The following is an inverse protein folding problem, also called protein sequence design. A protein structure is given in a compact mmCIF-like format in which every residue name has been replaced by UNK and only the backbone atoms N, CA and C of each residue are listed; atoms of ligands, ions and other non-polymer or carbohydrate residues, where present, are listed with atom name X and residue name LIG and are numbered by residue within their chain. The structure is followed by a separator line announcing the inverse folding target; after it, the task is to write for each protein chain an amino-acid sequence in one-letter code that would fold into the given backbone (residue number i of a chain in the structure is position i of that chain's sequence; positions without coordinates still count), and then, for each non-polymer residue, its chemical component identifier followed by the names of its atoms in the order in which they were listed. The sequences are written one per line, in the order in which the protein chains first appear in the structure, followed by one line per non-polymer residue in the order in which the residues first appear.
data_IF_022638331796
#
_entry.id   IF_022638331796
#
_cell.length_a   1.000
_cell.length_b   1.000
_cell.length_c   1.000
_cell.angle_alpha   90.00
_cell.angle_beta   90.00
_cell.angle_gamma   90.00
#
_symmetry.space_group_name_H-M   'P 1'
#
loop_
_entity.id
_entity.type
_entity.pdbx_description
1 polymer ?
#
# COMPACT_ATOMS: atom_id res chain seq x y z
N UNK A 1 2.78 -6.06 29.30
CA UNK A 1 1.66 -7.11 29.23
C UNK A 1 1.02 -5.62 28.58
N UNK A 2 0.39 -5.97 27.71
CA UNK A 2 -0.71 -4.95 26.86
C UNK A 2 -1.31 -4.43 27.66
N UNK A 3 -1.42 -3.52 27.49
CA UNK A 3 -2.31 -1.94 27.75
C UNK A 3 -3.64 -2.08 27.21
N UNK A 4 -4.28 -1.96 27.87
CA UNK A 4 -6.19 -1.95 27.48
C UNK A 4 -6.45 -0.25 26.71
N UNK A 5 -7.24 -0.50 25.51
CA UNK A 5 -6.83 0.47 24.61
C UNK A 5 -8.56 0.94 24.91
N UNK A 6 -9.07 2.29 25.17
CA UNK A 6 -10.13 3.34 24.81
C UNK A 6 -10.17 3.24 23.14
N UNK A 7 -11.10 2.00 22.69
CA UNK A 7 -11.96 2.45 21.56
C UNK A 7 -13.09 2.96 21.27
N UNK A 8 -13.11 3.72 20.36
CA UNK A 8 -14.85 4.06 20.50
C UNK A 8 -15.82 3.74 18.51
N UNK A 9 -16.36 3.80 18.69
CA UNK A 9 -17.19 3.89 17.44
C UNK A 9 -17.71 5.36 16.57
N UNK A 10 -17.24 5.24 15.45
CA UNK A 10 -17.24 6.48 14.76
C UNK A 10 -18.66 6.13 14.05
N UNK A 11 -19.58 7.14 13.47
CA UNK A 11 -20.79 7.18 12.90
C UNK A 11 -20.85 7.27 11.24
N UNK A 12 -19.35 7.08 10.19
CA UNK A 12 -19.45 6.39 9.14
C UNK A 12 -17.73 6.42 8.63
N UNK A 13 -18.15 6.44 7.34
CA UNK A 13 -16.75 6.25 6.70
C UNK A 13 -16.11 7.15 6.20
N UNK A 14 -15.07 7.61 7.00
CA UNK A 14 -14.37 9.40 6.46
C UNK A 14 -13.03 9.39 6.12
N UNK A 15 -12.43 9.51 5.19
CA UNK A 15 -10.96 9.36 4.69
C UNK A 15 -10.19 10.60 5.33
N UNK A 16 -9.06 10.18 5.70
CA UNK A 16 -8.31 11.88 5.51
C UNK A 16 -8.26 12.23 4.54
N UNK A 17 -8.37 13.78 4.51
CA UNK A 17 -7.34 14.49 3.25
C UNK A 17 -5.78 15.17 3.56
N UNK A 18 -5.02 14.98 2.59
CA UNK A 18 -3.66 15.46 2.61
C UNK A 18 -3.14 15.95 1.95
N UNK A 19 -1.99 16.94 1.64
CA UNK A 19 -1.37 17.28 0.95
C UNK A 19 -0.15 17.55 1.37
N UNK A 20 0.92 17.44 0.06
CA UNK A 20 2.93 17.61 0.65
C UNK A 20 3.05 18.54 0.97
N UNK A 21 3.26 19.37 -0.59
CA UNK A 21 4.25 20.38 -0.33
C UNK A 21 3.51 21.44 -1.56
N UNK A 22 3.08 22.93 -1.21
CA UNK A 22 2.38 24.03 -1.83
C UNK A 22 3.48 24.29 -3.27
N UNK A 23 2.15 24.55 -4.21
CA UNK A 23 2.84 25.20 -5.38
C UNK A 23 1.38 26.24 -5.54
N UNK A 24 2.17 27.33 -6.18
CA UNK A 24 1.01 28.61 -6.91
C UNK A 24 0.17 28.29 -7.76
N UNK A 25 0.80 27.60 -8.64
CA UNK A 25 0.31 26.65 -10.11
C UNK A 25 -0.91 25.95 -9.74
N UNK A 26 -1.71 25.91 -11.13
CA UNK A 26 -2.75 25.28 -11.09
C UNK A 26 -2.94 23.80 -10.78
N UNK A 27 -1.53 23.32 -10.01
CA UNK A 27 -1.97 21.55 -9.73
C UNK A 27 -1.75 22.07 -8.14
N UNK A 28 -1.79 22.87 -7.22
CA UNK A 28 -1.83 23.53 -5.74
C UNK A 28 -1.08 22.62 -5.27
N UNK A 29 -0.27 21.74 -5.47
CA UNK A 29 0.59 21.24 -4.83
C UNK A 29 1.36 20.56 -5.82
N UNK A 30 2.95 20.33 -4.95
CA UNK A 30 3.84 20.24 -5.58
C UNK A 30 3.93 18.46 -6.48
N UNK A 31 3.89 18.11 -5.43
CA UNK A 31 3.84 16.38 -5.62
C UNK A 31 2.59 15.69 -5.62
N UNK A 32 2.23 15.49 -4.56
CA UNK A 32 0.50 14.32 -4.21
C UNK A 32 0.01 15.30 -2.98
N UNK A 33 -0.87 15.22 -3.46
CA UNK A 33 -2.05 15.38 -2.17
C UNK A 33 -3.71 14.80 -2.99
N UNK A 34 -4.85 15.05 -2.32
CA UNK A 34 -6.09 14.43 -1.99
C UNK A 34 -6.79 13.72 -1.33
N UNK A 35 -7.54 12.81 -1.09
CA UNK A 35 -7.97 11.85 -0.18
C UNK A 35 -7.58 10.38 -0.25
N UNK A 36 -6.85 10.94 1.21
CA UNK A 36 -5.50 9.59 1.50
C UNK A 36 -5.46 8.73 2.34
N UNK A 37 -7.14 8.24 2.74
CA UNK A 37 -7.40 7.34 3.72
C UNK A 37 -6.86 5.62 3.66
N UNK A 38 -6.73 5.59 2.40
CA UNK A 38 -5.41 4.44 2.11
C UNK A 38 -4.22 4.74 1.47
N UNK A 39 -4.05 6.20 1.89
CA UNK A 39 -2.83 6.09 1.95
C UNK A 39 -1.33 5.80 2.58
N UNK A 40 0.06 5.06 2.24
CA UNK A 40 0.88 5.47 0.97
C UNK A 40 1.09 4.29 0.32
N UNK A 41 1.42 4.03 -0.72
CA UNK A 41 1.94 3.04 -1.67
C UNK A 41 2.96 2.27 -0.50
N UNK A 42 3.42 2.38 0.15
CA UNK A 42 4.39 1.58 1.13
C UNK A 42 3.39 0.72 2.54
N UNK A 43 2.57 1.52 2.69
CA UNK A 43 1.93 0.92 3.85
C UNK A 43 0.98 -0.50 3.55
N UNK A 44 1.40 -1.53 3.61
CA UNK A 44 0.58 -2.97 3.04
C UNK A 44 0.59 -3.71 3.93
N UNK A 45 -0.28 -4.82 4.36
CA UNK A 45 -1.25 -4.75 3.56
C UNK A 45 -2.60 -3.44 4.33
N UNK A 46 -3.68 -3.40 3.43
CA UNK A 46 -4.56 -2.42 3.69
C UNK A 46 -5.93 -3.47 4.00
N UNK A 47 -6.17 -4.34 3.39
CA UNK A 47 -7.26 -5.56 3.73
C UNK A 47 -6.53 -6.71 3.69
N UNK A 48 -7.39 -7.61 4.53
CA UNK A 48 -7.13 -8.90 4.35
C UNK A 48 -8.51 -10.23 4.69
N UNK A 49 -8.73 -10.78 4.14
CA UNK A 49 -9.93 -11.56 3.65
C UNK A 49 -9.62 -13.24 4.80
N UNK A 50 -10.62 -13.44 5.85
CA UNK A 50 -10.66 -14.36 6.34
C UNK A 50 -11.84 -14.88 5.91
N UNK A 51 -11.39 -16.20 5.37
CA UNK A 51 -12.28 -17.87 4.87
C UNK A 51 -13.03 -17.87 5.85
N UNK A 52 -12.49 -18.04 7.11
CA UNK A 52 -13.10 -18.73 8.46
C UNK A 52 -14.36 -18.07 8.90
N UNK A 53 -14.51 -16.62 8.97
CA UNK A 53 -15.49 -15.65 9.02
C UNK A 53 -16.57 -15.43 7.75
N UNK A 54 -15.80 -15.17 6.69
CA UNK A 54 -16.00 -14.90 5.59
C UNK A 54 -16.23 -13.79 5.48
N UNK A 55 -15.50 -12.60 5.68
CA UNK A 55 -15.06 -11.09 5.76
C UNK A 55 -13.84 -11.01 5.46
N UNK A 56 -13.93 -9.65 5.25
CA UNK A 56 -12.93 -8.90 4.46
C UNK A 56 -12.43 -7.77 5.57
N UNK A 57 -11.55 -7.71 6.79
CA UNK A 57 -10.97 -6.76 7.75
C UNK A 57 -9.90 -5.79 6.76
N UNK A 58 -10.65 -4.42 7.12
CA UNK A 58 -10.15 -3.50 6.23
C UNK A 58 -9.33 -2.75 7.39
N UNK A 59 -7.88 -1.29 7.26
CA UNK A 59 -8.09 -0.35 8.04
C UNK A 59 -7.97 0.75 6.93
N UNK A 60 -8.14 1.90 7.71
CA UNK A 60 -7.80 3.29 6.58
C UNK A 60 -7.34 4.33 7.66
N UNK A 61 -6.78 5.38 7.31
CA UNK A 61 -6.69 6.66 7.88
C UNK A 61 -7.96 7.66 7.96
N UNK A 62 -8.42 7.38 8.82
CA UNK A 62 -9.97 8.23 9.39
C UNK A 62 -9.87 9.99 9.26
N UNK A 63 -10.79 10.27 9.52
CA UNK A 63 -10.56 11.88 9.60
C UNK A 63 -12.30 12.11 11.22
N UNK A 64 -11.88 12.77 12.05
CA UNK A 64 -13.31 13.36 12.50
C UNK A 64 -14.07 14.50 11.69
N UNK A 65 -15.51 14.40 11.99
CA UNK A 65 -15.97 15.52 10.86
C UNK A 65 -15.93 16.27 10.75
N UNK A 66 -15.39 17.38 11.88
CA UNK A 66 -15.18 18.66 11.94
C UNK A 66 -13.92 19.14 12.00
N UNK A 67 -13.03 18.14 11.59
CA UNK A 67 -11.66 17.88 11.95
C UNK A 67 -10.69 17.08 10.90
N UNK A 68 -9.65 18.02 10.49
CA UNK A 68 -8.74 16.82 9.54
C UNK A 68 -7.60 16.87 9.95
N UNK A 69 -8.12 15.40 10.88
CA UNK A 69 -6.69 14.72 11.59
C UNK A 69 -6.86 13.45 12.00
N UNK A 70 -5.58 12.41 11.95
CA UNK A 70 -6.02 11.32 11.57
C UNK A 70 -6.57 10.12 12.78
N UNK A 71 -7.39 9.68 12.38
CA UNK A 71 -7.98 8.48 12.97
C UNK A 71 -7.36 7.32 12.90
N UNK A 72 -6.55 6.49 13.62
CA UNK A 72 -6.46 5.07 12.86
C UNK A 72 -7.55 4.49 13.03
N UNK A 73 -8.52 3.76 12.14
CA UNK A 73 -9.56 2.77 11.79
C UNK A 73 -9.28 1.73 11.42
N UNK A 74 -10.38 0.59 12.01
CA UNK A 74 -10.52 -0.75 11.71
C UNK A 74 -12.17 -1.01 11.40
N UNK A 75 -12.04 -1.62 10.26
CA UNK A 75 -13.45 -2.11 10.14
C UNK A 75 -13.54 -3.68 9.23
N UNK A 76 -14.73 -4.00 9.09
CA UNK A 76 -14.97 -5.23 8.04
C UNK A 76 -15.98 -5.13 7.50
N UNK A 77 -16.08 -6.22 6.09
CA UNK A 77 -16.98 -6.16 5.04
C UNK A 77 -17.22 -7.60 5.22
N UNK A 78 -18.68 -8.24 5.71
CA UNK A 78 -19.27 -9.32 6.07
C UNK A 78 -20.20 -9.77 4.98
N UNK A 79 -19.49 -10.86 4.15
CA UNK A 79 -19.56 -11.65 2.88
C UNK A 79 -21.20 -11.91 2.87
N UNK A 80 -21.43 -12.42 3.96
CA UNK A 80 -22.39 -13.12 3.74
C UNK A 80 -23.71 -12.45 4.07
N UNK A 81 -23.99 -11.35 4.54
CA UNK A 81 -24.78 -10.40 4.76
C UNK A 81 -24.58 -9.23 4.10
N UNK A 82 -23.43 -8.88 3.14
CA UNK A 82 -23.01 -7.69 2.49
C UNK A 82 -23.58 -6.53 3.27
N UNK A 83 -22.92 -6.61 4.59
CA UNK A 83 -22.89 -5.27 5.02
C UNK A 83 -21.68 -4.68 6.16
N UNK A 84 -21.84 -3.86 6.22
CA UNK A 84 -20.05 -3.08 7.05
C UNK A 84 -20.84 -2.56 8.82
N UNK A 85 -20.56 -2.74 9.94
CA UNK A 85 -20.70 -2.35 10.91
C UNK A 85 -20.38 -0.56 10.72
N UNK A 86 -20.63 0.26 11.97
CA UNK A 86 -19.98 1.12 12.86
C UNK A 86 -18.25 1.12 12.50
N UNK A 87 -17.29 1.64 12.12
CA UNK A 87 -16.41 1.61 12.41
C UNK A 87 -15.45 2.05 13.35
N UNK A 88 -14.53 1.12 13.92
CA UNK A 88 -13.85 1.08 15.08
C UNK A 88 -12.52 2.40 15.11
N UNK A 89 -12.72 2.88 16.08
CA UNK A 89 -11.53 3.81 16.07
C UNK A 89 -10.59 3.48 17.23
N UNK A 90 -9.32 3.32 16.70
CA UNK A 90 -8.48 3.00 17.89
C UNK A 90 -7.68 3.60 18.20
N UNK A 91 -7.27 4.76 17.92
CA UNK A 91 -6.62 6.09 18.32
C UNK A 91 -6.72 7.18 17.47
N UNK A 92 -6.65 8.40 18.20
CA UNK A 92 -6.57 9.56 17.53
C UNK A 92 -5.11 9.88 17.12
N UNK A 93 -4.20 10.26 15.96
CA UNK A 93 -3.02 10.48 16.39
C UNK A 93 -2.27 12.14 15.91
N UNK A 94 -3.12 12.55 16.63
CA UNK A 94 -3.25 14.77 16.58
C UNK A 94 -2.41 15.13 15.21
N UNK A 95 -2.57 14.52 14.31
CA UNK A 95 -2.07 15.00 13.26
C UNK A 95 -2.62 14.66 12.17
N UNK A 96 -2.51 15.74 10.79
CA UNK A 96 -3.49 15.11 9.44
C UNK A 96 -2.21 14.26 8.57
N UNK A 97 -1.15 14.39 8.82
CA UNK A 97 -0.11 13.93 8.28
C UNK A 97 -0.28 12.12 7.48
N UNK A 98 -0.66 11.96 6.53
CA UNK A 98 -0.96 10.80 5.95
C UNK A 98 -0.38 9.49 6.21
N UNK A 99 0.89 9.85 6.47
CA UNK A 99 2.03 8.88 6.28
C UNK A 99 2.02 7.94 7.86
N UNK A 100 0.86 8.90 8.97
CA UNK A 100 0.90 7.74 10.08
C UNK A 100 -0.76 6.95 10.01
N UNK A 101 -1.10 6.68 9.28
CA UNK A 101 -2.28 5.65 8.89
C UNK A 101 -1.79 4.12 9.15
N UNK A 102 -2.57 3.53 9.65
CA UNK A 102 -2.68 1.90 9.88
C UNK A 102 -2.52 1.18 8.50
N UNK A 103 -1.74 -0.44 9.21
CA UNK A 103 -1.94 -1.26 8.03
C UNK A 103 -2.61 -2.39 9.27
N UNK A 104 -3.17 -3.34 8.51
CA UNK A 104 -3.49 -4.82 9.50
C UNK A 104 -2.73 -5.93 8.91
N UNK A 105 -2.84 -7.23 9.81
CA UNK A 105 -3.22 -8.49 9.22
C UNK A 105 -3.72 -9.19 10.29
N UNK A 106 -4.13 -10.52 9.72
CA UNK A 106 -4.02 -11.43 10.67
C UNK A 106 -3.45 -12.11 11.08
N UNK A 107 -3.11 -13.37 12.64
CA UNK A 107 -2.41 -14.45 13.07
C UNK A 107 -3.45 -15.46 12.30
N UNK A 108 -2.77 -16.81 12.61
CA UNK A 108 -3.06 -18.25 13.14
C UNK A 108 -4.19 -18.50 13.40
N UNK A 109 -4.20 -17.25 14.76
CA UNK A 109 -5.61 -17.85 15.88
C UNK A 109 -7.06 -16.44 15.29
N UNK A 110 -6.22 -16.20 14.01
CA UNK A 110 -7.65 -15.07 13.78
C UNK A 110 -7.53 -13.84 14.33
N UNK A 111 -6.92 -13.58 15.26
CA UNK A 111 -6.40 -11.89 15.97
C UNK A 111 -6.42 -10.84 15.19
N UNK A 112 -6.94 -9.73 15.12
CA UNK A 112 -6.58 -8.63 14.24
C UNK A 112 -5.70 -7.79 14.51
N UNK A 113 -4.38 -7.71 14.22
CA UNK A 113 -3.19 -6.70 14.42
C UNK A 113 -3.21 -5.94 13.88
N UNK A 114 -2.89 -4.36 14.35
CA UNK A 114 -3.04 -3.17 13.89
C UNK A 114 -1.56 -2.19 13.88
N UNK A 115 -1.00 -1.98 12.84
CA UNK A 115 0.70 -1.27 12.92
C UNK A 115 -0.11 0.17 12.41
N UNK A 116 0.05 1.09 13.47
CA UNK A 116 -0.56 2.06 13.12
C UNK A 116 1.22 2.97 13.05
N UNK A 117 1.60 4.04 11.84
CA UNK A 117 2.46 4.49 11.31
C UNK A 117 3.31 5.35 12.19
N UNK A 118 4.58 5.91 11.94
CA UNK A 118 4.53 7.51 12.05
C UNK A 118 5.26 7.56 11.22
N UNK A 119 5.37 8.83 10.93
CA UNK A 119 6.38 9.89 9.92
C UNK A 119 7.79 10.41 10.16
N UNK A 120 8.74 9.61 9.89
CA UNK A 120 9.91 9.88 10.92
C UNK A 120 9.91 9.38 12.40
N UNK A 121 10.89 10.59 12.86
CA UNK A 121 11.25 10.45 14.66
C UNK A 121 10.33 11.49 15.21
N UNK A 122 9.31 11.77 14.83
CA UNK A 122 8.51 12.99 15.22
C UNK A 122 7.65 12.52 16.23
N UNK A 123 6.35 11.46 15.88
CA UNK A 123 5.81 10.76 16.48
C UNK A 123 5.99 9.58 16.69
N UNK A 124 5.21 8.63 17.97
CA UNK A 124 5.28 7.30 18.13
C UNK A 124 4.52 6.64 17.23
N UNK A 125 4.89 5.23 16.82
CA UNK A 125 3.85 4.24 16.03
C UNK A 125 3.87 3.54 16.97
N UNK A 126 2.40 2.25 16.86
CA UNK A 126 2.24 1.59 17.77
C UNK A 126 1.69 0.36 16.97
N UNK A 127 1.74 -0.92 17.86
CA UNK A 127 1.23 -2.05 17.55
C UNK A 127 0.02 -2.59 18.49
N UNK A 128 -1.19 -2.91 17.68
CA UNK A 128 -2.44 -2.69 18.55
C UNK A 128 -2.84 -4.48 18.45
N UNK A 129 -3.50 -5.31 19.67
CA UNK A 129 -4.21 -6.51 19.12
C UNK A 129 -5.53 -6.33 19.11
N UNK A 130 -6.25 -6.97 18.47
CA UNK A 130 -7.70 -7.48 18.91
C UNK A 130 -7.56 -8.42 20.26
N UNK A 131 -9.04 -8.35 20.90
CA UNK A 131 -9.00 -8.74 22.19
C UNK A 131 -9.56 -9.93 22.13
N UNK A 132 -10.00 -10.64 20.65
CA UNK A 132 -11.07 -11.26 20.58
C UNK A 132 -10.40 -11.97 18.98
N UNK A 133 -10.44 -13.49 18.46
CA UNK A 133 -10.34 -13.48 17.41
C UNK A 133 -11.26 -12.75 16.14
N UNK A 134 -11.37 -12.28 15.43
CA UNK A 134 -12.38 -11.90 13.98
C UNK A 134 -13.09 -10.95 14.52
N UNK A 135 -12.07 -10.24 15.31
CA UNK A 135 -13.23 -8.70 15.83
C UNK A 135 -12.52 -7.73 16.09
N UNK A 136 -13.35 -6.15 16.07
CA UNK A 136 -13.00 -5.17 16.11
C UNK A 136 -13.37 -4.23 17.36
N UNK A 137 -14.13 -5.24 18.18
CA UNK A 137 -14.81 -4.68 19.17
C UNK A 137 -13.76 -4.03 20.32
N UNK A 138 -12.69 -4.29 20.28
CA UNK A 138 -11.49 -3.91 21.77
C UNK A 138 -10.31 -4.53 21.25
N UNK A 139 -9.10 -3.54 21.90
CA UNK A 139 -7.91 -3.94 21.56
C UNK A 139 -7.44 -3.71 22.80
N UNK A 140 -6.18 -4.21 22.48
CA UNK A 140 -5.19 -3.93 23.68
C UNK A 140 -3.54 -3.41 22.51
N UNK A 141 -2.89 -2.20 23.64
CA UNK A 141 -1.85 -1.61 22.72
C UNK A 141 -0.51 -2.62 23.26
N UNK A 142 0.11 -2.95 22.58
CA UNK A 142 1.13 -4.41 22.75
C UNK A 142 2.55 -3.61 22.59
N UNK A 143 2.70 -2.48 21.75
CA UNK A 143 4.10 -2.22 21.64
C UNK A 143 3.82 -0.58 21.47
N UNK A 144 4.72 0.21 22.04
CA UNK A 144 4.58 1.76 21.70
C UNK A 144 6.02 1.74 21.17
N UNK A 145 6.56 2.05 19.80
CA UNK A 145 7.90 2.81 19.50
C UNK A 145 7.96 3.39 18.11
N UNK A 146 9.04 3.29 16.86
CA UNK A 146 8.96 3.75 16.17
C UNK A 146 9.42 3.39 14.83
N UNK A 147 8.35 3.25 14.03
CA UNK A 147 8.48 2.57 12.64
C UNK A 147 7.82 3.75 11.49
N UNK A 148 7.84 3.75 10.37
CA UNK A 148 7.33 4.34 9.34
C UNK A 148 7.16 3.13 8.38
N UNK A 149 6.35 3.37 7.44
CA UNK A 149 6.24 2.60 5.87
C UNK A 149 5.66 0.72 6.51
N UNK A 150 4.80 0.57 7.57
CA UNK A 150 4.89 -0.58 7.91
C UNK A 150 4.12 -1.32 7.23
N UNK A 151 5.07 -3.43 7.08
CA UNK A 151 4.61 -3.98 6.44
C UNK A 151 5.03 -5.48 6.90
N UNK A 152 4.16 -5.68 7.71
CA UNK A 152 3.83 -6.83 8.42
C UNK A 152 3.25 -8.27 8.34
N UNK A 153 4.24 -8.80 7.68
CA UNK A 153 3.59 -10.31 7.16
C UNK A 153 3.48 -11.72 8.06
N UNK A 154 2.36 -11.85 8.66
CA UNK A 154 2.27 -13.11 9.47
C UNK A 154 2.48 -14.31 8.29
N UNK A 155 3.73 -15.09 8.50
CA UNK A 155 3.87 -16.12 8.17
C UNK A 155 3.07 -17.50 8.93
N UNK A 156 2.33 -18.17 8.50
CA UNK A 156 1.61 -19.45 9.36
C UNK A 156 2.87 -20.45 9.83
N UNK A 157 2.16 -20.60 11.23
CA UNK A 157 3.26 -21.56 11.98
C UNK A 157 4.48 -20.72 12.74
N UNK A 158 4.82 -19.46 11.95
CA UNK A 158 6.14 -19.23 12.08
C UNK A 158 5.78 -17.65 12.71
N UNK A 159 5.17 -17.00 12.43
CA UNK A 159 4.56 -15.61 13.07
C UNK A 159 4.62 -14.33 11.74
N UNK A 160 5.30 -13.25 12.64
CA UNK A 160 5.69 -11.87 12.31
C UNK A 160 7.21 -11.83 11.41
N UNK A 161 7.28 -11.55 10.08
CA UNK A 161 8.49 -10.98 9.82
C UNK A 161 7.98 -9.37 9.35
N UNK A 162 8.47 -8.62 9.56
CA UNK A 162 7.78 -7.16 9.75
C UNK A 162 9.05 -6.48 9.14
N UNK A 163 8.62 -5.67 7.85
CA UNK A 163 9.78 -4.50 7.12
C UNK A 163 9.05 -3.61 7.21
N UNK A 164 10.19 -2.37 7.63
CA UNK A 164 9.87 -1.11 8.15
C UNK A 164 11.24 -0.40 7.98
N UNK A 165 10.34 1.39 7.80
CA UNK A 165 11.84 1.90 7.06
C UNK A 165 11.98 2.64 9.01
N UNK A 166 13.09 2.59 9.09
CA UNK A 166 13.76 3.42 10.63
C UNK A 166 14.93 4.95 9.87
N UNK A 167 14.20 5.78 10.25
CA UNK A 167 14.90 7.20 9.69
C UNK A 167 16.12 7.81 10.56
N UNK A 168 17.75 6.55 10.17
CA UNK A 168 19.02 6.74 10.94
C UNK A 168 19.71 7.44 10.31
N UNK A 169 19.42 8.80 9.83
CA UNK A 169 20.26 9.18 8.76
C UNK A 169 20.37 9.40 6.94
N UNK A 170 19.07 8.52 7.05
CA UNK A 170 18.59 8.88 6.10
C UNK A 170 17.04 7.16 6.28
N UNK A 171 16.18 7.13 4.77
CA UNK A 171 15.13 6.36 5.03
C UNK A 171 15.42 5.48 5.39
N UNK A 172 16.17 4.03 5.93
CA UNK A 172 16.86 3.34 5.82
C UNK A 172 15.67 2.09 6.24
N UNK A 173 15.95 1.02 5.39
CA UNK A 173 14.91 -0.42 5.64
C UNK A 173 15.79 -1.47 6.97
N UNK A 174 14.38 -2.06 7.23
CA UNK A 174 15.00 -2.64 7.84
C UNK A 174 13.85 -4.09 8.43
N UNK A 175 14.26 -4.85 9.19
CA UNK A 175 13.16 -5.78 9.21
C UNK A 175 13.09 -6.38 11.27
N UNK A 176 12.04 -6.75 11.72
CA UNK A 176 12.58 -7.68 12.80
C UNK A 176 11.60 -9.06 12.86
N UNK A 177 11.63 -9.59 13.72
CA UNK A 177 10.86 -11.12 13.73
C UNK A 177 9.99 -11.06 14.66
N UNK A 178 8.83 -11.55 14.80
CA UNK A 178 8.17 -11.83 15.91
C UNK A 178 7.59 -13.15 16.00
N UNK A 179 7.75 -14.15 16.83
CA UNK A 179 7.27 -15.45 17.02
C UNK A 179 5.52 -15.57 17.55
N UNK A 180 4.92 -14.55 18.45
CA UNK A 180 4.22 -14.68 19.34
C UNK A 180 3.41 -13.03 18.66
N UNK A 181 4.10 -12.25 18.36
CA UNK A 181 3.48 -10.74 17.62
C UNK A 181 3.76 -9.55 19.40
N UNK A 182 4.19 -10.49 20.13
CA UNK A 182 4.44 -9.53 21.44
C UNK A 182 6.00 -9.35 21.78
N UNK A 183 6.78 -10.12 21.47
CA UNK A 183 8.34 -10.68 21.87
C UNK A 183 8.95 -10.26 20.72
N UNK A 184 9.21 -9.18 19.85
CA UNK A 184 10.17 -8.64 19.11
C UNK A 184 11.63 -8.78 19.17
N UNK A 185 12.37 -9.26 17.74
CA UNK A 185 13.80 -8.91 17.98
C UNK A 185 14.07 -7.60 17.29
N UNK A 186 15.60 -7.08 17.93
CA UNK A 186 15.74 -5.93 17.74
C UNK A 186 15.96 -5.65 15.92
N UNK A 187 15.93 -4.75 15.44
CA UNK A 187 15.15 -4.08 13.97
C UNK A 187 17.01 -4.70 13.20
N UNK A 188 16.85 -5.54 12.44
CA UNK A 188 17.94 -5.47 11.42
C UNK A 188 17.86 -5.01 9.91
N UNK A 189 18.81 -3.98 9.29
CA UNK A 189 18.86 -3.10 8.77
C UNK A 189 19.32 -4.78 7.26
N UNK A 190 18.48 -4.05 6.68
CA UNK A 190 18.70 -4.40 5.25
C UNK A 190 19.22 -3.53 4.32
N UNK A 191 18.72 -2.46 4.08
CA UNK A 191 19.64 -1.26 3.24
C UNK A 191 19.67 0.28 4.10
N UNK A 192 20.72 0.40 3.53
CA UNK A 192 20.76 2.15 3.44
C UNK A 192 22.20 2.85 2.89
N UNK A 193 21.21 2.87 1.82
CA UNK A 193 22.53 3.47 0.70
C UNK A 193 21.96 4.98 0.63
N UNK A 194 23.07 5.87 0.54
CA UNK A 194 22.75 7.49 0.60
C UNK A 194 21.37 7.41 1.00
N UNK A 195 20.61 8.52 0.99
CA UNK A 195 19.10 9.35 1.59
C UNK A 195 18.48 7.99 1.79
N UNK A 196 18.15 6.64 1.30
CA UNK A 196 17.22 5.62 1.57
C UNK A 196 16.85 5.47 0.92
N UNK A 197 15.40 4.71 0.74
CA UNK A 197 14.47 4.44 0.21
C UNK A 197 12.88 4.41 0.06
N UNK A 198 12.14 3.85 -0.80
CA UNK A 198 10.87 3.36 -0.70
C UNK A 198 10.61 1.82 -0.94
N UNK A 199 10.08 1.19 0.03
CA UNK A 199 10.09 -0.59 0.18
C UNK A 199 8.14 -0.97 -0.67
N UNK A 200 8.29 -1.56 -1.29
CA UNK A 200 6.87 -2.33 -1.45
C UNK A 200 7.37 -4.06 -0.89
N UNK A 201 6.83 -5.14 -0.68
CA UNK A 201 7.04 -6.03 -0.68
C UNK A 201 5.66 -7.47 -0.71
N UNK A 202 6.05 -8.03 -0.63
CA UNK A 202 4.65 -9.24 -0.98
C UNK A 202 5.39 -10.70 -0.57
N UNK A 203 4.02 -11.66 -0.31
CA UNK A 203 4.81 -12.87 0.51
C UNK A 203 3.97 -13.95 -0.54
N UNK A 204 4.76 -15.05 -0.87
CA UNK A 204 3.86 -16.48 -1.42
C UNK A 204 4.73 -17.14 -0.16
N UNK A 205 3.59 -18.12 0.03
CA UNK A 205 3.99 -19.20 1.12
C UNK A 205 4.67 -18.76 2.08
N UNK A 206 5.93 -19.54 2.44
CA UNK A 206 6.79 -18.41 3.43
C UNK A 206 7.93 -17.89 2.55
N UNK A 207 7.82 -17.11 1.35
CA UNK A 207 8.83 -16.53 0.62
C UNK A 207 8.23 -15.16 1.06
N UNK A 208 9.13 -13.79 1.36
CA UNK A 208 8.75 -12.77 1.37
C UNK A 208 9.62 -12.21 0.92
N UNK A 209 9.54 -11.79 -0.58
CA UNK A 209 10.19 -10.47 -1.37
C UNK A 209 9.64 -8.67 -1.31
N UNK A 210 10.88 -8.34 -1.83
CA UNK A 210 10.58 -6.91 -1.41
C UNK A 210 11.44 -5.67 -2.94
N UNK A 211 10.55 -5.19 -3.39
CA UNK A 211 11.30 -4.22 -4.20
C UNK A 211 11.48 -3.32 -3.68
N UNK A 212 12.50 -1.93 -3.89
CA UNK A 212 12.74 -0.86 -3.68
C UNK A 212 13.41 0.33 -4.52
N UNK A 213 13.40 1.05 -4.49
CA UNK A 213 14.07 2.33 -5.13
C UNK A 213 15.45 2.96 -4.58
N UNK A 214 16.12 3.77 -4.69
CA UNK A 214 17.40 4.25 -4.26
C UNK A 214 17.44 5.93 -4.52
N UNK A 215 17.61 6.50 -2.97
CA UNK A 215 17.48 7.78 -2.94
C UNK A 215 18.58 8.09 -3.31
N UNK A 216 19.09 9.16 -4.36
CA UNK A 216 20.62 9.29 -4.38
C UNK A 216 20.68 10.51 -3.79
N UNK A 217 21.93 11.04 -3.61
CA UNK A 217 22.31 11.94 -2.92
C UNK A 217 22.07 12.98 -3.34
N UNK A 218 21.63 14.15 -2.75
CA UNK A 218 21.68 15.88 -3.67
C UNK A 218 22.49 15.99 -4.29
N UNK A 219 22.66 16.07 -5.87
CA UNK A 219 23.21 16.40 -6.77
C UNK A 219 22.44 16.34 -7.87
N UNK A 220 22.87 17.16 -8.99
CA UNK A 220 22.17 16.70 -10.49
C UNK A 220 21.94 15.48 -11.02
N UNK A 221 20.84 15.33 -11.26
CA UNK A 221 20.04 13.89 -11.33
C UNK A 221 19.12 13.56 -10.53
N UNK A 222 18.43 12.63 -10.88
CA UNK A 222 17.28 11.64 -10.81
C UNK A 222 17.29 10.99 -9.46
N UNK A 223 16.49 12.17 -7.95
CA UNK A 223 16.27 11.80 -6.91
C UNK A 223 16.10 10.61 -6.18
N UNK A 224 14.79 9.70 -7.05
CA UNK A 224 14.17 8.15 -7.54
C UNK A 224 14.71 7.55 -7.84
N UNK A 225 15.37 6.88 -8.31
CA UNK A 225 16.25 5.72 -9.31
C UNK A 225 16.43 4.73 -8.84
N UNK A 226 16.95 3.60 -10.32
CA UNK A 226 17.02 2.21 -9.76
C UNK A 226 16.02 1.20 -9.34
N UNK A 227 15.78 0.30 -9.71
CA UNK A 227 15.41 -0.98 -8.71
C UNK A 227 15.69 -1.59 -8.55
N UNK A 228 15.67 -2.39 -7.14
CA UNK A 228 16.41 -3.33 -6.77
C UNK A 228 15.50 -4.23 -5.97
N UNK A 229 15.78 -5.78 -5.69
CA UNK A 229 14.94 -6.99 -5.61
C UNK A 229 15.72 -7.84 -4.90
N UNK A 230 15.05 -8.55 -3.36
CA UNK A 230 15.30 -9.00 -2.36
C UNK A 230 14.21 -9.94 -1.89
N UNK A 231 14.69 -11.15 -1.42
CA UNK A 231 13.73 -11.84 -0.75
C UNK A 231 14.45 -12.37 0.17
N UNK A 232 13.84 -13.51 0.75
CA UNK A 232 13.88 -14.23 2.51
C UNK A 232 12.88 -15.72 2.18
N UNK A 233 13.28 -16.65 2.36
CA UNK A 233 12.40 -18.10 2.37
C UNK A 233 12.52 -18.60 4.28
N UNK A 234 13.48 -17.88 5.04
CA UNK A 234 13.75 -18.45 6.42
C UNK A 234 13.82 -17.69 6.65
N UNK A 235 12.33 -17.30 6.98
CA UNK A 235 11.87 -16.57 8.31
C UNK A 235 12.99 -15.32 8.13
N UNK A 236 13.58 -14.55 7.58
CA UNK A 236 14.40 -13.49 7.53
C UNK A 236 16.14 -13.93 8.17
N UNK A 237 16.32 -15.00 8.41
CA UNK A 237 18.02 -15.64 8.59
C UNK A 237 18.44 -15.15 7.61
N UNK A 238 18.65 -14.96 6.42
CA UNK A 238 19.36 -14.86 5.06
C UNK A 238 18.32 -14.63 4.21
N UNK A 239 18.81 -13.71 3.42
CA UNK A 239 18.26 -12.70 2.45
C UNK A 239 19.37 -13.21 1.24
N UNK A 240 18.50 -13.14 0.01
CA UNK A 240 18.96 -13.86 -1.30
C UNK A 240 18.46 -12.71 -2.48
N UNK A 241 19.35 -12.57 -3.53
CA UNK A 241 18.35 -12.30 -4.95
C UNK A 241 17.75 -12.99 -5.47
N UNK A 242 17.02 -12.63 -6.73
CA UNK A 242 16.05 -13.45 -7.52
C UNK A 242 16.73 -14.71 -8.40
N UNK A 243 17.57 -14.75 -8.23
CA UNK A 243 18.41 -16.23 -8.69
C UNK A 243 19.00 -17.01 -7.55
N UNK A 244 18.96 -16.67 -6.24
CA UNK A 244 18.78 -17.32 -4.93
C UNK A 244 20.49 -17.26 -4.40
N UNK A 245 21.14 -16.27 -5.35
CA UNK A 245 22.56 -15.60 -4.73
C UNK A 245 22.35 -15.03 -3.57
N UNK A 246 22.89 -15.28 -2.30
CA UNK A 246 23.20 -14.65 -0.92
C UNK A 246 23.61 -13.29 -1.22
N UNK A 247 22.72 -12.52 -0.37
CA UNK A 247 23.11 -11.03 0.00
C UNK A 247 23.76 -10.71 1.19
N UNK A 248 24.91 -10.12 1.05
CA UNK A 248 25.44 -9.48 2.62
C UNK A 248 24.78 -8.56 3.02
N UNK A 249 24.27 -8.34 4.31
CA UNK A 249 23.39 -7.12 4.82
C UNK A 249 24.48 -6.62 6.17
N UNK A 250 23.78 -5.00 5.81
CA UNK A 250 23.18 -4.18 4.88
C UNK A 250 23.67 -4.19 3.72
N UNK A 251 22.78 -3.87 2.67
CA UNK A 251 22.98 -3.27 1.33
C UNK A 251 23.68 -2.10 1.60
N UNK A 252 24.79 -1.41 0.96
CA UNK A 252 25.07 0.00 1.48
C UNK A 252 25.82 0.54 0.29
N UNK A 253 25.74 0.01 -0.99
CA UNK A 253 26.75 0.56 -1.93
C UNK A 253 25.37 0.32 -2.92
N UNK A 254 25.00 1.65 -4.14
CA UNK A 254 24.46 1.59 -5.04
C UNK A 254 24.40 0.06 -6.11
N UNK A 255 25.92 -0.70 -6.76
CA UNK A 255 25.44 -1.40 -7.50
C UNK A 255 25.73 -2.83 -6.70
N UNK A 256 25.58 -3.56 -7.00
CA UNK A 256 25.50 -5.23 -6.16
C UNK A 256 24.60 -6.32 -6.86
N UNK A 257 24.41 -7.36 -6.02
CA UNK A 257 23.63 -8.18 -6.83
C UNK A 257 21.65 -8.36 -6.43
N UNK A 258 21.31 -7.37 -6.00
CA UNK A 258 20.14 -7.01 -5.60
C UNK A 258 19.53 -5.88 -6.67
N UNK A 259 20.43 -5.09 -7.38
CA UNK A 259 20.15 -4.31 -8.74
C UNK A 259 19.87 -5.26 -9.59
N UNK A 260 17.85 -4.69 -9.99
CA UNK A 260 17.30 -5.28 -11.28
C UNK A 260 17.55 -4.69 -12.54
N UNK A 261 18.18 -3.14 -12.30
CA UNK A 261 17.70 -2.17 -13.26
C UNK A 261 18.18 -0.81 -12.55
N UNK A 262 19.65 0.12 -13.76
CA UNK A 262 20.37 0.93 -13.35
C UNK A 262 19.94 2.11 -14.24
N UNK A 263 18.35 2.79 -13.61
CA UNK A 263 17.98 3.66 -14.23
C UNK A 263 18.09 5.11 -13.86
N UNK A 264 19.35 5.45 -13.41
CA UNK A 264 19.83 6.31 -12.90
C UNK A 264 20.91 6.96 -14.03
N UNK A 265 21.18 5.59 -14.69
CA UNK A 265 22.44 5.59 -16.33
C UNK A 265 21.09 6.23 -17.45
N UNK A 266 19.49 6.28 -17.31
CA UNK A 266 18.73 6.77 -18.20
C UNK A 266 18.28 7.95 -17.79
N UNK A 267 19.18 8.22 -16.92
CA UNK A 267 17.87 9.84 -16.06
C UNK A 267 16.37 9.75 -15.76
N UNK A 268 16.38 8.97 -15.66
CA UNK A 268 14.74 8.58 -14.73
C UNK A 268 15.05 8.07 -13.49
N UNK A 269 13.32 8.29 -13.33
CA UNK A 269 12.95 8.19 -12.04
C UNK A 269 12.34 7.01 -11.82
N UNK A 270 12.10 6.39 -10.65
CA UNK A 270 11.70 5.27 -10.31
C UNK A 270 10.59 5.30 -9.42
N UNK A 271 9.40 4.83 -9.25
CA UNK A 271 8.14 4.85 -8.30
C UNK A 271 7.49 3.35 -8.43
N UNK A 272 8.46 2.62 -7.46
CA UNK A 272 7.74 1.45 -7.22
C UNK A 272 6.25 1.08 -6.62
N UNK A 273 5.25 -0.01 -7.43
CA UNK A 273 4.25 -0.14 -6.68
C UNK A 273 3.38 -0.95 -6.33
N UNK A 274 3.87 -1.92 -6.34
CA UNK A 274 3.31 -3.10 -5.69
C UNK A 274 4.42 -4.36 -6.42
N UNK A 275 4.43 -5.73 -5.42
CA UNK A 275 5.25 -6.80 -5.68
C UNK A 275 4.15 -7.90 -5.45
N UNK A 276 4.37 -9.19 -6.99
CA UNK A 276 3.33 -10.47 -6.46
C UNK A 276 4.62 -11.51 -7.15
N UNK A 277 3.44 -12.44 -7.07
CA UNK A 277 4.34 -13.93 -7.61
C UNK A 277 3.86 -15.04 -8.52
N UNK A 278 4.31 -14.59 -9.41
CA UNK A 278 4.14 -16.13 -10.75
C UNK A 278 3.87 -17.62 -9.80
N UNK A 279 2.99 -18.47 -10.70
CA UNK A 279 2.70 -19.90 -10.01
C UNK A 279 4.11 -20.61 -9.90
N UNK A 280 5.19 -20.34 -9.94
CA UNK A 280 6.50 -20.81 -9.99
C UNK A 280 7.45 -20.03 -9.11
N UNK A 281 6.60 -18.89 -8.18
CA UNK A 281 7.23 -18.66 -7.04
C UNK A 281 8.12 -16.88 -7.29
N UNK A 282 8.46 -16.94 -8.74
CA UNK A 282 9.15 -15.76 -9.69
C UNK A 282 8.40 -14.29 -8.76
N UNK A 283 9.25 -13.41 -8.77
CA UNK A 283 8.93 -12.10 -8.48
C UNK A 283 8.23 -11.46 -10.07
N UNK A 284 7.37 -10.74 -9.61
CA UNK A 284 6.87 -9.72 -10.65
C UNK A 284 6.49 -8.38 -9.96
N UNK A 285 7.68 -7.22 -10.10
CA UNK A 285 7.22 -6.06 -9.51
C UNK A 285 6.44 -5.16 -10.66
N UNK A 286 5.85 -4.11 -9.77
CA UNK A 286 4.67 -3.19 -10.88
C UNK A 286 5.62 -1.85 -10.55
N UNK A 287 6.08 -1.13 -10.98
CA UNK A 287 6.71 0.38 -10.80
C UNK A 287 6.30 1.22 -11.92
N UNK A 288 6.96 2.44 -12.08
CA UNK A 288 6.52 3.96 -12.86
C UNK A 288 7.80 4.06 -12.96
N UNK A 289 7.88 5.25 -14.22
CA UNK A 289 8.83 5.83 -14.20
C UNK A 289 8.61 7.06 -15.23
N UNK A 290 9.49 8.01 -14.70
CA UNK A 290 9.28 9.50 -15.14
C UNK A 290 11.07 10.40 -15.55
N UNK A 291 10.56 11.35 -15.81
CA UNK A 291 11.66 12.28 -16.12
C UNK A 291 12.12 13.36 -14.90
N UNK A 292 10.76 13.23 -14.02
CA UNK A 292 10.91 14.23 -12.84
C UNK A 292 9.64 14.05 -12.06
N UNK A 293 9.86 14.71 -10.49
CA UNK A 293 8.72 14.51 -9.41
C UNK A 293 7.45 15.00 -9.82
N UNK A 294 7.59 16.02 -10.09
CA UNK A 294 6.28 17.05 -9.88
C UNK A 294 5.08 16.90 -10.46
N UNK A 295 3.52 17.38 -10.22
CA UNK A 295 2.56 17.05 -10.57
C UNK A 295 3.12 18.20 -11.75
N UNK A 296 1.86 17.89 -12.61
CA UNK A 296 1.78 18.68 -13.91
C UNK A 296 2.53 17.02 -15.19
N UNK A 297 2.11 18.18 -16.83
CA UNK A 297 2.80 17.44 -17.47
C UNK A 297 3.96 17.51 -17.67
N UNK A 298 4.56 18.60 -17.57
CA UNK A 298 6.27 18.83 -18.04
C UNK A 298 6.83 17.27 -17.56
N UNK A 299 6.80 15.88 -16.64
CA UNK A 299 7.53 15.07 -16.50
C UNK A 299 7.04 13.91 -16.86
N UNK A 300 6.29 13.95 -18.23
CA UNK A 300 5.64 12.63 -19.34
C UNK A 300 6.81 12.38 -19.88
N UNK A 301 6.68 11.12 -20.58
CA UNK A 301 5.64 10.19 -20.27
C UNK A 301 5.97 9.95 -19.01
N UNK A 302 4.58 9.16 -18.14
CA UNK A 302 5.06 8.27 -16.91
C UNK A 302 3.92 6.84 -17.38
N UNK A 303 5.30 6.23 -17.56
CA UNK A 303 5.15 5.03 -18.00
C UNK A 303 5.14 3.78 -17.00
N UNK A 304 3.86 3.32 -16.76
CA UNK A 304 4.28 1.96 -16.07
C UNK A 304 4.72 0.53 -16.55
N UNK A 305 5.71 -0.14 -15.58
CA UNK A 305 6.48 -0.97 -15.94
C UNK A 305 6.19 -2.22 -15.17
N UNK A 306 6.46 -3.34 -15.48
CA UNK A 306 6.32 -4.85 -15.08
C UNK A 306 7.99 -4.99 -15.24
N UNK A 307 8.54 -5.48 -14.21
CA UNK A 307 9.62 -6.32 -14.19
C UNK A 307 9.51 -7.81 -13.37
N UNK A 308 9.97 -8.54 -14.23
CA UNK A 308 9.72 -9.80 -14.02
C UNK A 308 11.06 -10.89 -13.73
N UNK A 309 10.83 -11.77 -12.74
CA UNK A 309 12.30 -12.89 -13.03
C UNK A 309 11.61 -13.87 -13.62
N UNK A 310 12.33 -14.42 -14.96
CA UNK A 310 12.17 -15.68 -15.19
C UNK A 310 12.34 -16.79 -15.40
N UNK A 311 13.24 -16.58 -14.20
CA UNK A 311 14.30 -18.32 -13.66
C UNK A 311 15.33 -17.88 -13.94
N UNK A 312 16.17 -17.02 -15.12
CA UNK A 312 17.01 -16.89 -15.16
C UNK A 312 17.49 -15.03 -15.52
N UNK A 313 16.76 -14.14 -15.81
CA UNK A 313 16.88 -12.68 -15.96
C UNK A 313 15.67 -12.35 -15.84
N UNK A 314 16.08 -10.84 -15.66
CA UNK A 314 14.70 -9.94 -15.71
C UNK A 314 14.44 -9.39 -16.67
N UNK A 315 13.45 -9.74 -17.08
CA UNK A 315 12.59 -9.37 -17.99
C UNK A 315 11.90 -7.96 -17.57
N UNK A 316 11.84 -6.70 -18.46
CA UNK A 316 11.37 -5.62 -18.21
C UNK A 316 10.44 -5.06 -19.46
N UNK A 317 8.64 -5.02 -18.93
CA UNK A 317 8.13 -4.61 -20.05
C UNK A 317 7.58 -3.44 -20.06
N UNK A 318 7.20 -2.70 -20.70
CA UNK A 318 6.23 -1.48 -20.70
C UNK A 318 4.66 -1.99 -20.81
N UNK A 319 3.44 -1.39 -19.55
CA UNK A 319 2.55 -1.69 -19.34
C UNK A 319 1.62 -1.01 -19.98
N UNK A 320 1.37 0.48 -19.50
CA UNK A 320 0.18 1.52 -19.78
C UNK A 320 0.86 2.58 -19.00
N UNK A 321 0.21 3.81 -19.20
CA UNK A 321 0.64 5.26 -18.47
C UNK A 321 -0.45 5.66 -17.69
N UNK A 322 -0.25 6.24 -17.36
CA UNK A 322 -1.15 7.28 -16.08
C UNK A 322 -0.60 8.90 -16.35
N UNK A 323 -1.27 9.78 -15.33
CA UNK A 323 -0.66 11.20 -15.25
C UNK A 323 -0.21 11.55 -13.83
N UNK A 324 -0.30 10.59 -13.11
CA UNK A 324 0.61 11.34 -11.88
C UNK A 324 2.05 10.17 -11.36
N UNK A 325 2.83 10.62 -10.77
CA UNK A 325 3.82 9.62 -10.69
C UNK A 325 3.21 8.58 -9.35
N UNK A 326 2.42 9.30 -8.53
CA UNK A 326 1.70 8.69 -7.39
C UNK A 326 0.41 7.98 -7.23
N UNK A 327 0.16 7.85 -8.53
CA UNK A 327 -0.81 6.98 -8.86
C UNK A 327 -0.39 5.39 -8.38
N UNK A 328 -1.14 4.43 -8.02
CA UNK A 328 -1.01 3.37 -7.13
C UNK A 328 -1.99 2.44 -7.29
N UNK A 329 -1.68 0.90 -7.94
CA UNK A 329 -2.51 0.09 -8.01
C UNK A 329 -2.14 -1.35 -7.59
N UNK A 330 -2.69 -2.52 -7.94
CA UNK A 330 -1.75 -3.52 -7.41
C UNK A 330 -2.10 -4.53 -8.08
N UNK A 331 -0.82 -5.31 -8.04
CA UNK A 331 -1.12 -6.42 -9.37
C UNK A 331 -1.55 -7.84 -8.94
N UNK A 332 -2.40 -8.57 -9.30
CA UNK A 332 -3.41 -9.83 -9.06
C UNK A 332 -2.69 -10.58 -10.30
N UNK A 333 -2.07 -11.73 -9.63
CA UNK A 333 -1.76 -12.59 -10.41
C UNK A 333 -3.13 -14.28 -9.96
N UNK A 334 -3.62 -14.22 -11.05
CA UNK A 334 -5.06 -15.05 -11.31
C UNK A 334 -4.65 -16.95 -11.21
N UNK A 335 -4.87 -17.54 -11.11
CA UNK A 335 -4.76 -18.99 -11.15
C UNK A 335 -4.94 -19.65 -12.91
N UNK A 336 -5.67 -18.56 -13.55
CA UNK A 336 -5.44 -19.24 -15.00
C UNK A 336 -4.15 -18.65 -15.85
N UNK A 337 -3.00 -17.85 -15.03
CA UNK A 337 -2.01 -17.18 -15.51
C UNK A 337 -2.15 -15.86 -15.74
N UNK A 338 -3.78 -15.25 -15.61
CA UNK A 338 -3.51 -13.90 -16.18
C UNK A 338 -3.59 -13.03 -14.75
N UNK A 339 -2.79 -11.59 -15.57
CA UNK A 339 -1.98 -10.82 -14.34
C UNK A 339 -3.12 -9.79 -14.49
N UNK A 340 -3.55 -9.16 -13.52
CA UNK A 340 -4.49 -8.14 -13.85
C UNK A 340 -4.17 -7.05 -12.29
N UNK A 341 -4.28 -5.73 -13.60
CA UNK A 341 -4.13 -5.00 -12.16
C UNK A 341 -4.76 -3.89 -12.36
N UNK A 342 -5.66 -3.08 -11.22
CA UNK A 342 -6.33 -2.41 -10.78
C UNK A 342 -6.07 -0.68 -9.97
N UNK A 343 -5.86 -0.09 -10.99
CA UNK A 343 -5.27 1.24 -10.48
C UNK A 343 -5.94 2.46 -11.04
N UNK A 344 -5.98 3.49 -10.48
CA UNK A 344 -6.44 5.15 -10.78
C UNK A 344 -5.34 5.44 -12.48
N UNK A 345 -5.44 5.05 -13.32
CA UNK A 345 -4.43 4.37 -14.72
C UNK A 345 -5.33 6.14 -16.04
N UNK A 346 -6.71 6.22 -15.57
CA UNK A 346 -7.33 6.83 -16.32
C UNK A 346 -7.20 8.05 -15.95
N UNK A 347 -7.48 9.22 -16.76
CA UNK A 347 -7.50 10.54 -16.23
C UNK A 347 -8.61 11.14 -15.30
N UNK A 348 -8.43 11.73 -14.45
CA UNK A 348 -9.42 11.67 -13.40
C UNK A 348 -9.87 13.64 -13.50
N UNK A 349 -10.97 13.69 -12.79
CA UNK A 349 -11.48 15.09 -12.90
C UNK A 349 -10.71 16.17 -12.60
N UNK A 350 -9.56 16.24 -12.14
CA UNK A 350 -8.19 17.06 -11.49
C UNK A 350 -6.96 16.13 -12.37
N UNK A 351 -7.02 16.91 -12.98
CA UNK A 351 -5.44 16.11 -14.62
C UNK A 351 -4.66 16.97 -13.82
N UNK A 352 -3.19 15.68 -14.15
CA UNK A 352 -2.05 15.26 -13.85
C UNK A 352 -2.09 15.11 -11.91
N UNK A 353 -2.98 15.93 -11.26
CA UNK A 353 -2.83 15.33 -10.10
C UNK A 353 -2.91 14.29 -9.35
N UNK A 354 -2.55 13.53 -8.57
CA UNK A 354 -2.80 12.30 -7.89
C UNK A 354 -3.80 11.37 -7.87
N UNK A 355 -3.92 10.30 -8.20
CA UNK A 355 -5.12 9.61 -8.47
C UNK A 355 -5.93 10.18 -10.44
N UNK A 356 -6.70 9.50 -10.22
CA UNK A 356 -7.31 9.61 -11.89
C UNK A 356 -8.73 8.66 -10.84
N UNK A 357 -9.53 8.52 -12.73
CA UNK A 357 -10.94 7.55 -13.09
C UNK A 357 -9.76 5.95 -12.74
N UNK A 358 -9.93 4.90 -11.84
CA UNK A 358 -9.81 3.75 -11.56
C UNK A 358 -10.12 2.97 -12.91
N UNK A 359 -9.33 2.10 -13.68
CA UNK A 359 -9.24 1.02 -14.51
C UNK A 359 -8.95 -0.59 -14.44
N UNK A 360 -9.38 -2.03 -14.91
CA UNK A 360 -8.84 -2.67 -14.75
C UNK A 360 -7.90 -3.17 -16.14
N UNK A 361 -6.92 -3.56 -16.08
CA UNK A 361 -5.91 -3.93 -16.90
C UNK A 361 -5.62 -5.12 -16.79
N UNK A 362 -5.45 -6.54 -18.13
CA UNK A 362 -4.78 -7.30 -17.98
C UNK A 362 -4.25 -7.93 -19.18
N UNK A 363 -3.23 -8.94 -18.82
CA UNK A 363 -2.37 -9.33 -19.21
C UNK A 363 -2.59 -10.74 -19.49
N UNK A 364 -2.33 -11.87 -21.07
CA UNK A 364 -2.33 -12.96 -21.06
C UNK A 364 -1.06 -13.89 -21.27
N UNK A 365 -0.18 -13.38 -21.18
CA UNK A 365 1.17 -13.45 -21.70
C UNK A 365 2.34 -12.81 -20.72
N UNK A 366 2.20 -12.65 -19.40
CA UNK A 366 2.81 -12.46 -18.69
C UNK A 366 3.53 -11.00 -18.59
N UNK A 367 2.55 -10.44 -18.99
CA UNK A 367 3.17 -8.15 -18.90
C UNK A 367 3.31 -8.64 -20.83
N UNK A 368 3.30 -9.28 -21.61
CA UNK A 368 4.02 -9.15 -23.08
C UNK A 368 2.79 -7.92 -23.51
N UNK A 369 1.22 -7.89 -23.39
CA UNK A 369 0.46 -6.90 -23.70
C UNK A 369 -0.60 -6.20 -22.78
N UNK A 370 -0.87 -5.85 -22.79
CA UNK A 370 -1.65 -4.96 -21.45
C UNK A 370 -3.00 -4.84 -22.71
N UNK A 371 -4.07 -5.12 -22.01
CA UNK A 371 -5.27 -4.84 -22.77
C UNK A 371 -6.24 -4.13 -21.33
N UNK A 372 -6.90 -2.80 -21.78
CA UNK A 372 -7.39 -2.19 -21.05
C UNK A 372 -9.15 -2.94 -20.96
N UNK A 373 -9.41 -3.79 -19.94
CA UNK A 373 -10.68 -4.50 -20.11
C UNK A 373 -11.92 -3.82 -19.26
N UNK A 374 -11.68 -2.87 -18.50
CA UNK A 374 -12.81 -1.60 -17.88
C UNK A 374 -12.55 -0.74 -17.45
N UNK A 375 -12.93 0.06 -17.69
CA UNK A 375 -13.06 1.40 -16.47
C UNK A 375 -13.87 1.32 -15.23
N UNK A 376 -13.15 1.06 -14.28
CA UNK A 376 -14.26 0.63 -12.86
C UNK A 376 -14.59 2.09 -12.43
N UNK A 377 -14.28 3.69 -12.76
CA UNK A 377 -14.73 4.39 -12.35
C UNK A 377 -14.67 5.56 -13.68
N UNK A 378 -15.73 6.89 -13.99
CA UNK A 378 -16.07 7.37 -14.47
C UNK A 378 -16.92 8.63 -14.06
N UNK A 379 -16.35 9.96 -14.70
CA UNK A 379 -17.11 11.45 -14.97
C UNK A 379 -17.25 11.17 -13.05
N UNK A 380 -16.05 10.94 -12.18
CA UNK A 380 -15.72 11.27 -10.87
C UNK A 380 -16.35 12.71 -10.60
N UNK A 381 -16.77 13.15 -9.73
CA UNK A 381 -16.39 14.61 -8.44
C UNK A 381 -14.85 14.52 -8.32
N UNK A 382 -14.43 13.81 -7.80
CA UNK A 382 -12.54 13.73 -6.97
C UNK A 382 -11.60 12.48 -7.89
N UNK A 383 -10.63 12.88 -8.08
CA UNK A 383 -9.53 11.97 -8.50
C UNK A 383 -9.74 10.06 -7.20
N UNK A 384 -9.84 9.21 -8.25
CA UNK A 384 -9.54 8.36 -6.66
C UNK A 384 -8.32 7.69 -6.79
N UNK A 385 -7.78 7.49 -5.46
CA UNK A 385 -6.56 6.95 -4.89
C UNK A 385 -5.71 5.90 -4.62
N UNK A 386 -4.60 5.79 -4.36
CA UNK A 386 -4.09 4.61 -3.59
C UNK A 386 -5.12 3.23 -3.65
N UNK A 387 -5.27 2.60 -4.68
CA UNK A 387 -6.09 1.29 -5.09
C UNK A 387 -5.10 0.15 -4.53
N UNK A 388 -6.12 -0.44 -3.53
CA UNK A 388 -4.94 -1.82 -2.54
C UNK A 388 -5.37 -2.87 -2.81
N UNK A 389 -4.64 -4.14 -3.26
CA UNK A 389 -5.05 -5.43 -3.17
C UNK A 389 -4.93 -6.08 -1.63
N UNK A 390 -6.38 -6.63 -1.17
CA UNK A 390 -6.30 -7.26 -0.22
C UNK A 390 -5.45 -8.52 0.08
N UNK A 391 -5.16 -9.16 1.11
CA UNK A 391 -4.62 -10.27 1.65
C UNK A 391 -5.53 -11.42 1.12
N UNK A 392 -5.66 -12.54 0.39
CA UNK A 392 -6.32 -13.58 -0.10
C UNK A 392 -7.89 -13.22 -0.35
N UNK A 393 -7.92 -11.77 -1.46
CA UNK A 393 -8.96 -11.10 -1.68
C UNK A 393 -10.09 -12.01 -2.00
N UNK A 394 -11.16 -11.41 -1.87
CA UNK A 394 -12.31 -12.22 -1.82
C UNK A 394 -13.09 -11.80 -3.38
N UNK A 395 -13.70 -12.92 -4.05
CA UNK A 395 -13.97 -11.97 -5.57
C UNK A 395 -15.16 -10.97 -5.42
N UNK A 396 -15.34 -10.50 -4.52
CA UNK A 396 -16.43 -9.24 -4.20
C UNK A 396 -16.27 -8.16 -3.08
N UNK A 397 -14.37 -8.20 -2.90
CA UNK A 397 -13.60 -7.14 -2.49
C UNK A 397 -12.22 -7.58 -2.58
N UNK A 398 -11.80 -7.31 -3.72
CA UNK A 398 -10.94 -7.24 -4.30
C UNK A 398 -9.76 -5.85 -4.92
N UNK A 399 -10.29 -5.08 -4.79
CA UNK A 399 -9.69 -3.62 -4.65
C UNK A 399 -10.52 -2.83 -3.79
N UNK A 400 -9.49 -2.27 -2.74
CA UNK A 400 -9.61 -0.88 -1.81
C UNK A 400 -9.61 0.14 -1.92
N UNK A 401 -9.80 1.25 -1.80
CA UNK A 401 -9.11 2.91 -2.00
C UNK A 401 -10.44 4.08 -1.22
N UNK A 402 -9.60 4.87 -1.73
CA UNK A 402 -9.87 6.59 -1.46
C UNK A 402 -10.35 7.23 -2.55
N UNK A 403 -11.13 8.37 -2.32
CA UNK A 403 -11.11 9.44 -3.47
C UNK A 403 -11.19 10.62 -2.26
N UNK A 404 -10.73 12.15 -3.01
CA UNK A 404 -11.36 13.37 -2.72
C UNK A 404 -10.25 14.15 -3.78
N UNK A 405 -10.52 15.32 -3.86
CA UNK A 405 -10.35 16.65 -4.69
C UNK A 405 -8.51 16.90 -4.10
N UNK A 406 -7.76 16.55 -5.47
CA UNK A 406 -6.37 16.84 -5.05
C UNK A 406 -6.33 18.49 -5.00
N UNK A 407 -7.06 19.25 -5.53
CA UNK A 407 -6.60 20.74 -5.66
C UNK A 407 -6.72 21.51 -4.37
N UNK A 408 -7.56 20.64 -3.49
CA UNK A 408 -8.43 21.65 -2.14
C UNK A 408 -8.97 20.83 -1.01
N UNK A 409 -8.80 20.75 -0.17
CA UNK A 409 -9.64 20.40 1.18
C UNK A 409 -11.10 19.68 0.71
N UNK A 410 -11.49 18.77 0.74
CA UNK A 410 -12.49 17.86 0.31
C UNK A 410 -12.95 16.79 1.11
N UNK A 411 -14.15 16.55 1.28
CA UNK A 411 -14.62 14.52 1.59
C UNK A 411 -13.95 13.81 0.92
N UNK A 412 -13.05 12.76 1.63
CA UNK A 412 -12.34 11.48 1.05
C UNK A 412 -13.54 10.53 1.65
N UNK A 413 -13.87 9.79 0.41
CA UNK A 413 -14.84 8.63 0.56
C UNK A 413 -14.14 7.35 0.20
N UNK A 414 -14.27 6.41 0.71
CA UNK A 414 -13.96 4.80 0.64
C UNK A 414 -14.43 4.03 -0.24
N UNK A 415 -13.89 3.21 -0.92
CA UNK A 415 -14.75 2.38 -2.01
C UNK A 415 -13.80 0.95 -2.25
N UNK A 416 -14.67 0.02 -2.61
CA UNK A 416 -14.14 -1.44 -2.97
C UNK A 416 -14.90 -1.76 -4.12
N UNK A 417 -14.44 -2.65 -4.63
CA UNK A 417 -14.72 -3.29 -6.26
C UNK A 417 -14.45 -5.03 -6.17
N UNK A 418 -15.75 -5.41 -7.01
CA UNK A 418 -15.35 -6.72 -6.85
C UNK A 418 -14.18 -7.21 -8.01
N UNK A 419 -13.51 -8.78 -8.42
CA UNK A 419 -12.55 -8.51 -9.51
C UNK A 419 -12.86 -8.18 -10.87
N UNK A 420 -13.96 -8.34 -11.22
CA UNK A 420 -14.29 -7.46 -12.66
C UNK A 420 -13.95 -6.22 -12.36
N UNK A 421 -14.48 -5.38 -11.59
CA UNK A 421 -14.59 -3.82 -11.23
C UNK A 421 -15.86 -3.44 -12.00
N UNK A 422 -16.79 -4.23 -11.96
CA UNK A 422 -18.25 -4.41 -12.49
C UNK A 422 -19.23 -3.93 -11.69
N UNK A 423 -18.80 -4.57 -9.99
CA UNK A 423 -19.98 -3.68 -8.84
C UNK A 423 -18.80 -2.99 -7.88
N UNK A 424 -18.75 -1.86 -8.14
CA UNK A 424 -18.17 -0.66 -7.00
C UNK A 424 -19.39 -0.50 -6.14
N UNK A 425 -18.47 -0.22 -5.22
CA UNK A 425 -19.35 -0.17 -3.83
C UNK A 425 -18.66 0.98 -2.98
N UNK A 426 -19.01 1.74 -2.56
CA UNK A 426 -19.11 3.15 -1.53
C UNK A 426 -19.34 2.69 -0.42
N UNK A 427 -18.08 2.78 0.43
CA UNK A 427 -18.70 2.89 1.85
C UNK A 427 -19.10 3.98 2.62
N UNK A 428 -20.39 4.22 3.42
CA UNK A 428 -20.84 4.37 4.04
C UNK A 428 -20.43 6.42 4.77
N UNK A 429 -21.07 6.97 4.17
CA UNK A 429 -20.27 8.49 5.06
C UNK A 429 -20.49 8.79 5.54
N UNK A 430 -21.38 8.45 6.26
CA UNK A 430 -22.50 8.85 7.19
C UNK A 430 -23.55 7.74 7.41
N UNK A 431 -23.68 7.22 8.39
CA UNK A 431 -24.34 5.62 9.07
C UNK A 431 -25.43 6.37 9.68
N UNK A 432 -26.90 5.48 9.94
CA UNK A 432 -27.62 5.61 10.42
C UNK A 432 -28.21 4.66 11.18
N UNK A 433 -27.60 3.35 10.90
CA UNK A 433 -27.85 2.24 11.81
C UNK A 433 -26.78 1.77 12.32
N UNK A 434 -26.21 0.62 13.17
CA UNK A 434 -25.00 0.08 13.84
C UNK A 434 -24.74 -0.93 12.14
N UNK A 435 -25.30 -0.86 11.61
CA UNK A 435 -25.02 -2.00 10.35
C UNK A 435 -25.58 -1.97 9.33
N UNK A 436 -24.61 -1.56 8.30
CA UNK A 436 -25.73 -1.03 6.84
C UNK A 436 -25.17 -1.21 5.63
N UNK A 437 -25.51 -1.04 4.71
CA UNK A 437 -25.00 -1.98 3.35
C UNK A 437 -24.17 -0.95 2.69
N UNK A 438 -22.73 -1.04 1.86
CA UNK A 438 -22.41 0.00 1.37
C UNK A 438 -23.10 0.15 0.02
N UNK A 439 -22.65 1.61 -0.13
CA UNK A 439 -23.34 1.72 -1.75
C UNK A 439 -23.33 1.19 -2.92
N UNK A 440 -23.93 0.87 -3.81
CA UNK A 440 -23.40 0.41 -4.95
C UNK A 440 -23.41 1.67 -5.80
N UNK A 441 -22.35 1.66 -6.10
CA UNK A 441 -22.51 2.93 -7.15
C UNK A 441 -22.68 2.31 -8.76
N UNK A 442 -23.03 3.37 -9.23
CA UNK A 442 -23.58 3.45 -10.64
C UNK A 442 -22.94 4.13 -11.35
N UNK A 443 -22.10 3.45 -12.42
CA UNK A 443 -21.12 4.32 -12.79
C UNK A 443 -21.84 4.30 -14.16
N UNK A 444 -22.60 5.70 -14.92
CA UNK A 444 -23.44 6.10 -15.46
C UNK A 444 -22.56 6.29 -16.96
#
# INVERSE_FOLDING_TARGET
MPEDMQVTRDDGYRGIWWWDTPSEDEYKFVYYSGGFGTYTAKHIPMAFYAEAVDRTFFCYGGTFKDKNQILAMVSYYDHKTGTVPLPTVLMDKGTADAHDNPVLMLDDEGFVWVFVSAHGTVRPAYLCKSREPYSIEAFDLVLERNFSYPQPWHIPGKGFLFLQTLYHGGRFLFFSTSSDGISWTKPRQLSGMAHGHYQVSWFSGEKVGTAFNYHAEKKPGPPRTNLYYMETGDFGTSWQNASGADLELPLSQPEGEALVFDYASLDLQVFVKDVNFDADENPILLYLTSTGMETGPQNDPRIWHTARWTGAEWEIREAFRSDNNYDKGGIHIEKDGTWRVIAPTETGPQLYNTGGEVAVWTSADQGGNWRKVRDVTRNSKYNHTYVRRPVNAHPDFYAFWADGNPREESESRLYFCDRSGERVHRLPYLMQEDVERPERVSLG
#
